data_IF_420252291401
#
_entry.id   IF_420252291401
#
_cell.length_a   1.000
_cell.length_b   1.000
_cell.length_c   1.000
_cell.angle_alpha   90.00
_cell.angle_beta   90.00
_cell.angle_gamma   90.00
#
_symmetry.space_group_name_H-M   'P 1'
#
loop_
_entity.id
_entity.type
_entity.pdbx_description
1 polymer ?
#
# COMPACT_ATOMS: atom_id res chain seq x y z
N UNK A 1 -4.99 0.96 -14.15
CA UNK A 1 -4.20 2.20 -14.28
C UNK A 1 -4.51 3.34 -13.76
N UNK A 2 -5.43 3.97 -14.02
CA UNK A 2 -6.33 4.97 -13.01
C UNK A 2 -5.36 5.03 -11.75
N UNK A 3 -5.22 4.27 -11.09
CA UNK A 3 -4.59 4.31 -9.54
C UNK A 3 -3.50 4.79 -9.52
N UNK A 4 -2.33 4.06 -11.11
CA UNK A 4 -1.32 4.30 -11.06
C UNK A 4 -0.89 5.93 -11.67
N UNK A 5 -1.78 6.26 -12.36
CA UNK A 5 -1.35 7.81 -13.12
C UNK A 5 -1.87 8.64 -11.81
N UNK A 6 -3.19 8.27 -11.31
CA UNK A 6 -2.81 8.89 -9.80
C UNK A 6 -2.06 9.30 -9.04
N UNK A 7 -1.75 8.20 -8.70
CA UNK A 7 -0.11 7.79 -7.62
C UNK A 7 1.29 8.73 -8.16
N UNK A 8 1.33 9.04 -9.82
CA UNK A 8 2.01 9.43 -10.50
C UNK A 8 2.10 11.16 -10.21
N UNK A 9 0.51 11.47 -10.54
CA UNK A 9 0.02 12.84 -10.16
C UNK A 9 0.58 13.34 -8.67
N UNK A 10 0.21 12.20 -8.07
CA UNK A 10 0.50 12.76 -6.37
C UNK A 10 1.65 12.79 -5.73
N UNK A 11 2.69 11.69 -6.85
CA UNK A 11 4.18 11.77 -6.25
C UNK A 11 4.84 13.25 -7.13
N UNK A 12 4.51 13.30 -8.18
CA UNK A 12 4.71 14.56 -8.81
C UNK A 12 4.56 15.78 -8.11
N UNK A 13 3.48 15.84 -8.03
CA UNK A 13 2.77 17.08 -6.90
C UNK A 13 3.16 17.35 -5.34
N UNK A 14 3.69 15.99 -4.74
CA UNK A 14 4.67 16.35 -3.79
C UNK A 14 5.95 16.60 -3.73
N UNK A 15 6.26 16.38 -4.86
CA UNK A 15 7.62 17.04 -5.59
C UNK A 15 8.04 18.58 -5.99
N UNK A 16 6.72 19.03 -6.63
CA UNK A 16 6.63 20.26 -6.94
C UNK A 16 6.06 21.28 -6.04
N UNK A 17 5.14 20.82 -5.27
CA UNK A 17 4.66 21.83 -4.43
C UNK A 17 4.46 20.81 -3.06
N UNK A 18 5.61 20.95 -2.16
CA UNK A 18 5.92 21.09 -0.66
C UNK A 18 4.83 21.86 0.17
N UNK A 19 4.40 21.62 1.25
CA UNK A 19 3.48 22.01 1.71
C UNK A 19 3.12 23.65 2.01
N UNK A 20 3.86 24.72 1.65
CA UNK A 20 3.87 26.03 1.10
C UNK A 20 4.01 26.69 -0.13
N UNK A 21 3.83 26.07 -0.97
CA UNK A 21 4.40 26.60 -2.38
C UNK A 21 2.90 27.94 -2.68
N UNK A 22 1.68 27.61 -2.30
CA UNK A 22 0.33 27.54 -2.97
C UNK A 22 -0.61 28.95 -2.15
N UNK A 23 -0.10 29.25 -1.25
CA UNK A 23 -1.39 30.35 0.23
C UNK A 23 -2.30 29.34 1.05
N UNK A 24 -2.24 30.02 1.51
CA UNK A 24 -3.88 29.33 2.85
C UNK A 24 -4.57 28.24 1.72
N UNK A 25 -5.11 28.86 0.34
CA UNK A 25 -6.09 28.04 0.33
C UNK A 25 -5.78 26.77 -0.20
N UNK A 26 -4.55 26.62 -0.70
CA UNK A 26 -3.52 25.05 -1.21
C UNK A 26 -2.83 24.06 -0.48
N UNK A 27 -2.92 25.31 0.66
CA UNK A 27 -2.64 24.57 2.41
C UNK A 27 -3.34 23.49 2.30
N UNK A 28 -4.85 23.69 2.07
CA UNK A 28 -6.05 22.71 2.33
C UNK A 28 -5.91 21.58 1.11
N UNK A 29 -5.71 21.80 0.14
CA UNK A 29 -5.14 20.96 -1.13
C UNK A 29 -3.88 20.35 -0.95
N UNK A 30 -3.13 20.03 0.25
CA UNK A 30 -2.14 18.57 0.25
C UNK A 30 -2.37 17.76 -0.54
N UNK A 31 -1.47 17.10 -0.72
CA UNK A 31 -1.02 15.55 -1.54
C UNK A 31 -1.71 14.62 -0.65
N UNK A 32 -1.96 14.54 0.54
CA UNK A 32 -2.62 13.87 1.40
C UNK A 32 -3.82 14.42 1.39
N UNK A 33 -4.62 15.31 1.39
CA UNK A 33 -6.22 15.33 1.09
C UNK A 33 -6.33 14.78 -0.53
N UNK A 34 -5.18 15.16 -1.09
CA UNK A 34 -5.88 15.12 -2.79
C UNK A 34 -5.69 13.31 -2.83
N UNK A 35 -4.84 12.31 -1.80
CA UNK A 35 -4.71 11.07 -1.79
C UNK A 35 -6.45 10.42 -1.33
N UNK A 36 -6.53 10.95 -0.41
CA UNK A 36 -8.28 10.54 0.34
C UNK A 36 -9.20 10.84 -0.66
N UNK A 37 -9.14 12.35 -1.45
CA UNK A 37 -10.04 11.99 -2.33
C UNK A 37 -10.12 11.50 -3.34
N UNK A 38 -8.92 11.00 -3.91
CA UNK A 38 -8.81 9.68 -4.97
C UNK A 38 -9.14 8.42 -4.38
N UNK A 39 -9.19 8.24 -3.35
CA UNK A 39 -9.29 6.73 -2.73
C UNK A 39 -10.89 6.54 -2.37
N UNK A 40 -11.70 7.85 -2.23
CA UNK A 40 -12.95 7.67 -1.95
C UNK A 40 -13.57 7.88 -3.22
N UNK A 41 -13.26 8.62 -4.29
CA UNK A 41 -13.46 8.44 -5.44
C UNK A 41 -13.46 7.26 -6.55
N UNK A 42 -12.08 6.53 -6.35
CA UNK A 42 -11.83 4.87 -6.37
C UNK A 42 -13.22 3.89 -5.67
N UNK A 43 -13.06 4.40 -4.30
CA UNK A 43 -14.17 3.65 -3.66
C UNK A 43 -15.58 3.19 -3.79
N UNK A 44 -15.82 4.76 -4.22
CA UNK A 44 -17.46 4.86 -4.75
C UNK A 44 -17.51 3.77 -6.25
N UNK A 45 -16.70 4.51 -7.20
CA UNK A 45 -16.51 3.49 -8.12
C UNK A 45 -16.49 1.72 -7.98
N UNK A 46 -15.75 1.85 -7.34
CA UNK A 46 -15.47 -0.02 -6.97
C UNK A 46 -17.11 -0.62 -6.31
N UNK A 47 -17.57 0.43 -5.09
CA UNK A 47 -18.40 0.08 -4.23
C UNK A 47 -19.55 0.27 -5.60
N UNK A 48 -19.91 0.72 -6.48
CA UNK A 48 -20.93 0.68 -7.58
C UNK A 48 -21.12 -0.74 -8.34
N UNK A 49 -19.43 -0.97 -8.72
CA UNK A 49 -19.53 -2.11 -9.53
C UNK A 49 -20.16 -3.10 -8.89
N UNK A 50 -19.34 -3.36 -7.35
CA UNK A 50 -19.54 -4.51 -6.58
C UNK A 50 -21.07 -4.78 -6.50
N UNK A 51 -21.75 -3.98 -5.87
CA UNK A 51 -23.23 -4.20 -5.62
C UNK A 51 -24.08 -4.35 -7.08
N UNK A 52 -23.43 -3.93 -8.23
CA UNK A 52 -23.93 -4.59 -9.74
C UNK A 52 -23.48 -5.91 -9.73
N UNK A 53 -22.52 -6.37 -9.40
CA UNK A 53 -22.29 -7.32 -9.73
C UNK A 53 -23.06 -8.53 -8.57
N UNK A 54 -23.00 -7.91 -7.51
CA UNK A 54 -23.35 -8.94 -6.60
C UNK A 54 -25.60 -9.27 -6.75
N UNK A 55 -26.07 -8.34 -7.51
CA UNK A 55 -27.16 -8.55 -7.86
C UNK A 55 -27.48 -9.28 -8.99
N UNK A 56 -26.68 -9.66 -9.92
CA UNK A 56 -26.33 -10.51 -10.90
C UNK A 56 -26.31 -11.67 -10.58
N UNK A 57 -27.30 -12.84 -11.25
CA UNK A 57 -26.90 -13.92 -11.29
C UNK A 57 -25.75 -14.30 -11.51
N UNK A 58 -25.18 -15.54 -10.42
CA UNK A 58 -23.80 -16.27 -11.07
C UNK A 58 -24.20 -17.16 -11.75
N UNK A 59 -23.10 -17.34 -13.03
CA UNK A 59 -23.08 -18.12 -14.07
C UNK A 59 -22.26 -19.38 -13.74
N UNK A 60 -23.50 -20.14 -12.93
CA UNK A 60 -22.87 -21.40 -12.62
C UNK A 60 -23.25 -23.01 -13.53
N UNK A 61 -23.97 -22.34 -14.48
CA UNK A 61 -24.28 -23.40 -15.84
C UNK A 61 -23.18 -22.81 -16.73
N UNK A 62 -22.15 -21.96 -16.76
CA UNK A 62 -20.82 -21.92 -17.57
C UNK A 62 -19.83 -22.52 -16.97
N UNK A 63 -19.15 -22.64 -15.36
CA UNK A 63 -18.53 -23.05 -14.82
C UNK A 63 -19.17 -23.69 -12.95
N UNK A 64 -18.88 -24.71 -12.64
CA UNK A 64 -19.80 -24.75 -11.44
C UNK A 64 -18.64 -24.18 -9.92
N UNK A 65 -17.54 -23.91 -10.77
CA UNK A 65 -16.82 -23.13 -9.44
C UNK A 65 -17.15 -21.46 -9.60
N UNK A 66 -17.99 -21.36 -10.36
CA UNK A 66 -18.77 -20.05 -10.07
C UNK A 66 -20.02 -20.14 -9.07
N UNK A 67 -20.19 -21.00 -8.45
CA UNK A 67 -21.07 -21.45 -6.90
C UNK A 67 -19.82 -20.64 -6.15
N UNK A 68 -19.61 -19.70 -5.73
CA UNK A 68 -18.95 -18.90 -4.87
C UNK A 68 -19.96 -18.85 -3.64
N UNK A 69 -21.15 -18.76 -3.28
CA UNK A 69 -22.02 -19.05 -2.11
C UNK A 69 -22.31 -20.63 -1.58
N UNK A 70 -21.42 -21.39 -2.45
CA UNK A 70 -21.55 -22.74 -1.34
C UNK A 70 -21.12 -23.06 -0.19
N UNK A 71 -20.26 -21.71 0.22
CA UNK A 71 -20.23 -21.94 1.55
C UNK A 71 -20.70 -20.75 2.34
N UNK A 72 -21.88 -20.88 3.34
CA UNK A 72 -22.61 -20.16 3.67
C UNK A 72 -22.34 -19.21 4.64
N UNK A 73 -21.46 -18.98 5.23
CA UNK A 73 -20.51 -17.66 6.26
C UNK A 73 -20.01 -16.86 5.22
N UNK A 74 -19.27 -17.22 4.17
CA UNK A 74 -18.61 -16.46 3.15
C UNK A 74 -18.94 -15.35 2.46
N UNK A 75 -20.66 -15.49 2.24
CA UNK A 75 -21.61 -14.52 1.23
C UNK A 75 -21.51 -13.15 2.68
N UNK A 76 -21.91 -13.52 4.14
CA UNK A 76 -22.21 -12.30 5.06
C UNK A 76 -20.75 -11.71 5.37
N UNK A 77 -19.47 -12.84 5.08
CA UNK A 77 -18.57 -11.86 5.10
C UNK A 77 -18.34 -10.92 4.02
N UNK A 78 -18.03 -11.44 3.04
CA UNK A 78 -17.64 -10.47 1.58
C UNK A 78 -18.71 -9.49 2.05
N UNK A 79 -20.34 -9.55 2.27
CA UNK A 79 -20.65 -8.56 2.08
C UNK A 79 -20.52 -7.55 2.84
N UNK A 80 -20.29 -7.85 4.27
CA UNK A 80 -19.49 -7.02 5.55
C UNK A 80 -18.18 -6.24 4.88
N UNK A 81 -17.78 -6.65 4.09
CA UNK A 81 -16.37 -6.12 3.88
C UNK A 81 -16.42 -4.57 3.29
N UNK A 82 -17.18 -4.26 2.37
CA UNK A 82 -17.58 -2.56 1.77
C UNK A 82 -17.48 -1.97 3.37
N UNK A 83 -18.35 -2.04 4.07
CA UNK A 83 -18.46 -1.09 5.43
C UNK A 83 -17.29 -1.17 6.34
N UNK A 84 -16.23 -2.33 5.91
CA UNK A 84 -14.94 -2.00 6.98
C UNK A 84 -14.10 -1.27 5.87
N UNK A 85 -14.09 -1.22 4.71
CA UNK A 85 -13.30 -0.15 4.18
C UNK A 85 -13.79 1.39 4.07
N UNK A 86 -15.17 1.59 4.04
CA UNK A 86 -15.73 2.76 4.34
C UNK A 86 -15.13 3.37 5.77
N UNK A 87 -15.58 2.47 7.06
CA UNK A 87 -14.83 2.68 8.25
C UNK A 87 -13.32 2.96 8.61
N UNK A 88 -12.52 1.97 7.72
CA UNK A 88 -10.72 2.14 7.25
C UNK A 88 -10.65 3.73 6.93
N UNK A 89 -10.78 3.98 5.77
CA UNK A 89 -10.85 5.68 5.37
C UNK A 89 -10.67 6.15 6.18
N UNK A 90 -12.47 6.74 7.05
CA UNK A 90 -12.98 7.65 7.76
C UNK A 90 -12.02 7.90 9.12
N UNK A 91 -11.49 6.91 9.72
CA UNK A 91 -10.59 6.83 10.74
C UNK A 91 -9.61 6.77 10.78
N UNK A 92 -8.69 6.80 9.07
CA UNK A 92 -7.45 6.89 8.70
C UNK A 92 -7.45 8.73 8.50
N UNK A 93 -8.54 9.36 7.74
CA UNK A 93 -8.55 11.02 7.25
C UNK A 93 -8.62 11.19 8.52
N UNK A 94 -9.20 10.87 9.58
CA UNK A 94 -9.39 11.50 10.82
C UNK A 94 -8.08 11.95 11.57
N UNK A 95 -7.11 10.31 11.95
CA UNK A 95 -5.74 10.74 12.27
C UNK A 95 -5.16 11.61 11.04
N UNK A 96 -4.83 11.42 10.13
CA UNK A 96 -4.28 12.24 9.10
C UNK A 96 -4.73 14.11 9.24
N UNK A 97 -5.41 14.43 9.58
CA UNK A 97 -6.14 15.78 9.85
C UNK A 97 -5.54 16.33 10.49
N UNK A 98 -5.15 15.18 12.05
CA UNK A 98 -4.41 15.77 13.22
C UNK A 98 -2.81 15.90 12.98
N UNK A 99 -2.19 15.19 12.25
CA UNK A 99 -1.22 15.54 11.63
C UNK A 99 -1.21 16.27 10.77
N UNK A 100 -2.06 16.62 9.93
CA UNK A 100 -1.53 17.71 9.18
C UNK A 100 -2.17 19.13 9.71
N UNK A 101 -2.93 19.06 10.70
CA UNK A 101 -2.96 20.14 12.05
C UNK A 101 -1.74 20.65 12.66
N UNK A 102 -0.77 19.96 13.01
CA UNK A 102 0.11 19.64 13.66
C UNK A 102 1.14 20.58 13.20
N UNK A 103 1.81 20.43 11.43
CA UNK A 103 1.90 20.38 10.60
C UNK A 103 1.51 22.30 10.38
N UNK A 104 1.03 22.40 10.22
CA UNK A 104 0.55 23.64 10.05
C UNK A 104 0.93 24.63 10.90
N UNK A 105 1.23 23.99 12.32
CA UNK A 105 1.65 24.60 13.20
C UNK A 105 3.29 25.12 13.24
N UNK A 106 3.49 24.36 12.30
CA UNK A 106 5.05 24.12 11.98
C UNK A 106 6.04 23.63 13.09
N UNK A 107 5.41 22.77 13.65
CA UNK A 107 5.83 21.69 14.79
C UNK A 107 6.24 20.21 13.95
N UNK A 108 6.95 19.97 13.99
CA UNK A 108 8.06 18.55 13.85
C UNK A 108 7.22 17.99 12.45
N UNK A 109 7.66 19.44 10.92
CA UNK A 109 6.61 18.97 9.94
C UNK A 109 6.82 17.81 9.04
N UNK A 110 8.39 17.03 9.24
CA UNK A 110 8.99 16.36 8.37
C UNK A 110 8.61 14.89 9.29
N UNK A 111 8.71 14.77 10.65
CA UNK A 111 8.07 13.75 11.24
C UNK A 111 6.24 13.42 11.38
N UNK A 112 5.84 14.49 11.20
CA UNK A 112 4.26 14.23 11.35
C UNK A 112 4.25 14.17 9.45
N UNK A 113 4.97 14.49 8.63
CA UNK A 113 4.56 13.83 7.06
C UNK A 113 5.07 12.45 7.25
N UNK A 114 5.85 11.75 7.79
CA UNK A 114 5.88 10.35 7.82
C UNK A 114 4.99 10.03 8.73
N UNK A 115 5.10 9.88 9.60
CA UNK A 115 3.33 9.60 10.07
C UNK A 115 2.36 9.22 9.39
N UNK A 116 1.63 10.58 8.38
CA UNK A 116 0.28 10.61 7.55
C UNK A 116 0.92 9.96 6.97
N UNK A 117 2.40 9.20 6.19
CA UNK A 117 2.18 7.81 4.80
C UNK A 117 2.02 6.91 5.86
N UNK A 118 2.23 6.32 6.55
CA UNK A 118 2.49 5.48 7.35
C UNK A 118 1.00 5.33 7.89
N UNK A 119 0.14 5.69 8.65
CA UNK A 119 -1.49 6.46 8.80
C UNK A 119 -1.82 5.66 7.48
N UNK A 120 -1.83 6.63 6.14
CA UNK A 120 -2.42 6.25 5.24
C UNK A 120 -3.03 5.12 4.52
N UNK A 121 -1.90 3.99 4.96
CA UNK A 121 -1.75 2.74 4.63
C UNK A 121 -2.45 1.57 4.49
N UNK A 122 -3.48 1.62 5.60
CA UNK A 122 -4.59 0.84 5.34
C UNK A 122 -5.58 1.08 4.76
N UNK A 123 -6.15 2.40 4.65
CA UNK A 123 -6.83 2.84 3.57
C UNK A 123 -6.63 2.65 2.34
N UNK A 124 -5.47 2.62 2.02
CA UNK A 124 -4.44 2.32 0.39
C UNK A 124 -5.39 1.10 0.23
N UNK A 125 -4.36 0.05 0.99
CA UNK A 125 -4.55 -0.96 0.98
C UNK A 125 -6.02 -1.76 1.21
N UNK A 126 -7.18 -1.34 2.26
CA UNK A 126 -8.60 -2.00 1.99
C UNK A 126 -9.04 -1.26 0.61
N UNK A 127 -8.58 -0.29 0.04
CA UNK A 127 -9.16 0.60 -1.16
C UNK A 127 -8.92 -0.91 -2.40
N UNK A 128 -7.54 -1.10 -2.33
CA UNK A 128 -7.30 -2.15 -3.37
C UNK A 128 -7.35 -3.26 -3.46
N UNK A 129 -7.65 -4.25 -1.78
CA UNK A 129 -8.41 -4.64 -2.07
C UNK A 129 -10.14 -5.13 -2.00
N UNK A 130 -10.88 -3.97 -2.35
CA UNK A 130 -11.80 -3.61 -2.78
C UNK A 130 -11.76 -3.54 -3.95
N UNK A 131 -11.32 -3.43 -4.68
CA UNK A 131 -10.91 -3.23 -6.05
C UNK A 131 -10.71 -4.40 -6.82
N UNK A 132 -9.96 -5.21 -5.86
CA UNK A 132 -9.35 -6.65 -6.68
C UNK A 132 -10.71 -7.62 -6.58
N UNK A 133 -11.83 -7.50 -5.94
CA UNK A 133 -13.03 -8.35 -5.87
C UNK A 133 -13.54 -8.32 -6.66
N UNK A 134 -13.75 -7.13 -7.34
CA UNK A 134 -14.67 -6.46 -8.27
C UNK A 134 -14.41 -7.57 -9.62
N UNK A 135 -13.14 -7.67 -9.92
CA UNK A 135 -13.02 -8.54 -11.13
C UNK A 135 -13.65 -9.88 -11.37
N UNK A 136 -13.37 -10.30 -9.83
CA UNK A 136 -13.61 -11.88 -9.68
C UNK A 136 -14.94 -11.83 -9.61
N UNK A 137 -16.08 -10.90 -8.92
CA UNK A 137 -17.24 -10.71 -9.12
C UNK A 137 -17.76 -10.95 -10.71
N UNK A 138 -17.04 -9.87 -11.60
CA UNK A 138 -17.38 -9.46 -12.99
C UNK A 138 -17.20 -11.26 -13.66
N UNK A 139 -16.26 -12.05 -12.90
CA UNK A 139 -15.90 -13.32 -13.33
C UNK A 139 -16.93 -14.41 -13.52
N UNK A 140 -17.68 -14.33 -11.99
CA UNK A 140 -18.74 -15.44 -11.89
C UNK A 140 -20.05 -15.04 -11.87
N UNK A 141 -20.31 -13.77 -12.46
CA UNK A 141 -21.41 -13.30 -13.24
C UNK A 141 -21.60 -12.82 -14.72
N UNK A 142 -20.48 -13.84 -15.47
CA UNK A 142 -20.42 -13.56 -16.72
C UNK A 142 -20.02 -12.37 -17.51
N UNK A 143 -19.25 -11.01 -17.01
CA UNK A 143 -19.67 -10.11 -16.79
C UNK A 143 -18.06 -9.19 -17.30
N UNK A 144 -17.00 -10.32 -17.55
CA UNK A 144 -16.13 -10.37 -17.82
C UNK A 144 -15.90 -10.43 -19.45
N UNK A 145 -15.35 -9.21 -20.04
CA UNK A 145 -14.53 -9.41 -21.80
C UNK A 145 -13.44 -9.65 -21.70
N UNK A 146 -12.94 -10.56 -22.30
CA UNK A 146 -11.90 -11.49 -22.53
C UNK A 146 -10.70 -10.04 -22.97
N UNK A 147 -11.38 -9.57 -24.33
CA UNK A 147 -10.89 -8.15 -25.18
C UNK A 147 -10.61 -7.05 -24.45
N UNK A 148 -11.41 -7.09 -23.33
CA UNK A 148 -10.46 -5.66 -22.05
C UNK A 148 -8.91 -5.82 -21.97
N UNK A 149 -8.33 -7.06 -22.21
CA UNK A 149 -6.82 -7.12 -22.41
C UNK A 149 -6.69 -6.65 -23.63
N UNK A 150 -6.85 -6.64 -24.32
CA UNK A 150 -6.62 -5.99 -25.66
C UNK A 150 -6.84 -4.16 -25.90
N UNK A 151 -7.95 -3.87 -25.02
CA UNK A 151 -8.14 -2.73 -25.37
C UNK A 151 -8.44 -2.15 -24.13
N UNK A 152 -7.71 -2.26 -23.27
CA UNK A 152 -7.89 -1.30 -21.93
C UNK A 152 -8.68 0.08 -22.15
N UNK A 153 -10.07 0.50 -21.51
CA UNK A 153 -10.44 1.20 -21.97
C UNK A 153 -11.43 1.84 -23.01
N UNK A 154 -11.71 0.52 -23.61
CA UNK A 154 -12.24 0.41 -24.92
C UNK A 154 -11.91 0.89 -25.93
N UNK A 155 -10.33 1.21 -26.02
CA UNK A 155 -9.46 1.79 -26.97
C UNK A 155 -8.14 1.23 -27.38
N UNK A 156 -8.33 0.66 -28.62
CA UNK A 156 -7.19 0.09 -29.25
C UNK A 156 -5.91 0.85 -28.98
N UNK A 157 -5.04 0.70 -28.16
CA UNK A 157 -4.09 1.22 -28.03
C UNK A 157 -2.91 0.97 -28.94
N UNK A 158 -2.81 -0.04 -29.56
CA UNK A 158 -2.23 -0.49 -31.17
C UNK A 158 -2.77 0.39 -31.61
N UNK A 159 -3.83 0.51 -32.39
CA UNK A 159 -4.30 1.14 -33.27
C UNK A 159 -4.26 2.79 -33.37
N UNK A 160 -4.14 3.22 -31.75
CA UNK A 160 -3.68 4.56 -31.95
C UNK A 160 -2.29 5.02 -31.98
N UNK A 161 -1.60 3.94 -31.76
CA UNK A 161 0.00 4.07 -31.68
C UNK A 161 0.54 3.48 -33.19
N UNK A 162 -0.10 2.34 -34.28
CA UNK A 162 -0.33 2.24 -35.25
C UNK A 162 -0.60 3.65 -36.38
N UNK A 163 -1.70 4.26 -36.12
CA UNK A 163 -2.20 5.50 -36.39
C UNK A 163 -1.11 6.79 -36.67
N UNK A 164 -0.46 6.95 -34.88
CA UNK A 164 0.41 7.96 -34.85
C UNK A 164 1.55 7.69 -35.77
N UNK A 165 2.13 6.38 -35.81
CA UNK A 165 3.64 5.93 -36.77
C UNK A 165 3.33 6.04 -38.67
N UNK A 166 1.97 5.52 -38.75
CA UNK A 166 1.70 5.38 -40.11
C UNK A 166 0.18 6.47 -40.98
N UNK A 167 0.28 7.59 -40.59
CA UNK A 167 -1.25 8.44 -41.00
C UNK A 167 -1.59 8.38 -42.24
N UNK A 168 -1.24 7.35 -43.07
CA UNK A 168 -1.45 7.59 -44.48
C UNK A 168 -1.50 5.96 -45.34
N UNK A 169 -2.42 4.63 -44.46
CA UNK A 169 -2.78 3.46 -45.02
C UNK A 169 -4.16 3.83 -45.35
N UNK A 170 -4.89 3.48 -46.64
CA UNK A 170 -5.54 3.13 -47.01
C UNK A 170 -6.72 2.01 -46.38
N UNK A 171 -8.13 2.65 -45.53
CA UNK A 171 -8.94 1.62 -45.23
C UNK A 171 -9.18 0.59 -45.98
N UNK A 172 -8.92 -0.67 -45.31
CA UNK A 172 -9.12 -2.10 -45.70
C UNK A 172 -10.65 -2.22 -45.15
N UNK A 173 -11.68 -2.75 -46.08
CA UNK A 173 -13.18 -3.27 -45.63
C UNK A 173 -12.59 -4.24 -45.12
N UNK A 174 -13.01 -4.86 -43.75
CA UNK A 174 -12.97 -6.41 -42.84
C UNK A 174 -14.58 -7.09 -43.42
N UNK A 175 -13.99 -7.87 -44.11
CA UNK A 175 -15.94 -8.48 -44.15
C UNK A 175 -15.84 -9.36 -43.03
N UNK A 176 -17.09 -9.11 -41.89
CA UNK A 176 -17.41 -9.49 -40.88
C UNK A 176 -18.03 -10.99 -41.28
N UNK A 177 -18.33 -12.37 -41.50
CA UNK A 177 -19.04 -13.35 -41.25
C UNK A 177 -18.86 -14.25 -40.60
N UNK A 178 -20.06 -14.21 -39.86
CA UNK A 178 -20.54 -14.74 -38.38
C UNK A 178 -20.20 -16.43 -38.82
N UNK A 179 -19.46 -16.95 -37.71
CA UNK A 179 -20.02 -18.64 -37.68
C UNK A 179 -20.45 -18.90 -36.54
N UNK A 180 -21.54 -19.81 -37.02
CA UNK A 180 -22.36 -20.46 -36.31
C UNK A 180 -21.67 -21.95 -35.78
N UNK A 181 -21.41 -22.24 -34.33
CA UNK A 181 -21.94 -22.91 -33.35
C UNK A 181 -21.44 -22.84 -32.02
N UNK A 182 -22.14 -22.11 -31.19
CA UNK A 182 -22.24 -21.69 -30.29
C UNK A 182 -22.14 -22.45 -28.34
N UNK A 183 -22.34 -23.80 -28.44
CA UNK A 183 -21.99 -24.67 -27.52
C UNK A 183 -21.26 -24.88 -27.17
N UNK A 184 -19.67 -25.05 -27.98
CA UNK A 184 -18.51 -25.65 -27.67
C UNK A 184 -17.90 -24.56 -27.26
N UNK A 185 -18.16 -23.20 -27.64
CA UNK A 185 -17.28 -22.01 -26.79
C UNK A 185 -17.39 -21.23 -25.64
N UNK A 186 -18.51 -21.59 -24.91
CA UNK A 186 -18.35 -21.01 -24.15
C UNK A 186 -16.85 -21.49 -22.81
N UNK A 187 -17.24 -23.09 -23.00
CA UNK A 187 -15.69 -22.90 -21.94
C UNK A 187 -14.55 -22.61 -22.05
N UNK A 188 -14.57 -22.57 -23.87
CA UNK A 188 -13.08 -22.13 -24.16
C UNK A 188 -13.09 -20.49 -23.65
N UNK A 189 -14.06 -20.13 -22.96
CA UNK A 189 -14.16 -18.46 -22.86
C UNK A 189 -13.95 -18.26 -21.39
N UNK A 190 -14.07 -19.09 -20.62
CA UNK A 190 -14.18 -19.04 -18.85
C UNK A 190 -12.78 -18.94 -19.14
N UNK A 191 -11.32 -19.72 -19.40
CA UNK A 191 -10.51 -19.45 -18.65
C UNK A 191 -9.48 -18.70 -19.15
N UNK A 192 -9.27 -18.30 -20.27
CA UNK A 192 -9.33 -16.38 -20.69
C UNK A 192 -9.66 -15.29 -19.99
N UNK A 193 -11.27 -15.95 -19.62
CA UNK A 193 -11.93 -14.46 -18.94
C UNK A 193 -11.22 -14.58 -16.85
N UNK A 194 -11.22 -15.78 -16.82
CA UNK A 194 -10.63 -15.93 -15.66
C UNK A 194 -9.16 -15.47 -15.06
N UNK A 195 -7.95 -15.73 -16.45
CA UNK A 195 -7.30 -15.07 -16.41
C UNK A 195 -6.80 -13.61 -16.22
N UNK A 196 -7.92 -12.82 -17.22
CA UNK A 196 -7.63 -11.49 -17.10
C UNK A 196 -8.57 -11.19 -15.68
N UNK A 197 -8.93 -11.80 -15.01
CA UNK A 197 -9.60 -11.65 -13.72
C UNK A 197 -8.85 -11.37 -12.63
N UNK A 198 -7.92 -13.05 -12.64
CA UNK A 198 -7.30 -13.20 -12.12
C UNK A 198 -6.23 -11.71 -12.10
N UNK A 199 -5.65 -11.45 -13.06
CA UNK A 199 -4.30 -10.31 -13.34
C UNK A 199 -5.03 -9.15 -12.66
N UNK A 200 -6.31 -8.60 -13.41
CA UNK A 200 -6.41 -7.51 -13.12
C UNK A 200 -6.36 -7.09 -11.14
N UNK A 201 -7.23 -8.79 -10.62
CA UNK A 201 -6.80 -8.54 -8.80
C UNK A 201 -5.54 -8.54 -8.69
N UNK A 202 -4.80 -9.65 -8.89
CA UNK A 202 -3.07 -9.04 -8.70
C UNK A 202 -2.93 -8.07 -8.71
N UNK A 203 -3.04 -6.99 -10.10
CA UNK A 203 -2.69 -5.73 -10.07
C UNK A 203 -2.75 -4.83 -9.04
N UNK A 204 -3.79 -5.15 -8.52
CA UNK A 204 -4.67 -4.12 -7.22
C UNK A 204 -3.80 -4.64 -6.16
N UNK A 205 -3.19 -5.51 -5.79
CA UNK A 205 -2.63 -5.97 -5.01
C UNK A 205 -0.85 -5.75 -4.79
N UNK A 206 0.03 -5.67 -5.86
CA UNK A 206 0.99 -5.21 -6.26
C UNK A 206 0.85 -3.38 -5.98
N UNK A 207 -0.31 -2.43 -6.62
CA UNK A 207 -0.46 -1.43 -5.86
C UNK A 207 -0.15 -1.39 -4.33
N UNK A 208 -0.87 -1.93 -3.92
CA UNK A 208 -1.00 -2.18 -2.31
C UNK A 208 0.64 -2.35 -1.66
N UNK A 209 1.54 -3.39 -2.30
CA UNK A 209 2.62 -3.94 -2.13
C UNK A 209 3.65 -2.30 -2.10
N UNK A 210 3.40 -1.64 -2.97
CA UNK A 210 4.22 -0.60 -3.44
C UNK A 210 3.74 0.04 -1.95
N UNK A 211 2.57 0.69 -1.89
CA UNK A 211 3.13 1.45 -0.98
C UNK A 211 2.81 1.03 0.23
N UNK A 212 2.44 -0.34 0.61
CA UNK A 212 3.60 -0.78 2.09
C UNK A 212 4.75 -0.60 2.14
N UNK A 213 5.49 -0.90 1.10
CA UNK A 213 7.00 -0.94 0.61
C UNK A 213 7.67 0.30 1.19
N UNK A 214 6.48 1.47 0.65
CA UNK A 214 7.12 2.91 1.16
C UNK A 214 6.75 3.52 2.53
N UNK A 215 5.79 3.14 3.07
CA UNK A 215 5.05 3.16 4.15
C UNK A 215 6.69 2.69 4.87
N UNK A 216 6.95 1.60 5.05
CA UNK A 216 8.20 1.05 5.72
C UNK A 216 9.05 1.21 5.80
N UNK A 217 9.50 1.72 4.31
CA UNK A 217 10.48 3.11 4.13
C UNK A 217 10.63 4.44 5.01
N UNK A 218 9.26 4.53 5.32
CA UNK A 218 9.03 5.87 5.84
C UNK A 218 9.12 5.90 7.58
N UNK A 219 8.24 4.53 8.09
CA UNK A 219 8.62 4.09 9.16
C UNK A 219 10.19 4.00 9.74
N UNK A 220 10.99 3.16 8.72
CA UNK A 220 12.41 2.74 9.10
C UNK A 220 13.13 4.11 9.65
N UNK A 221 13.01 5.07 8.24
CA UNK A 221 13.24 6.36 8.52
C UNK A 221 13.57 7.01 9.37
N UNK A 222 12.06 7.09 10.00
CA UNK A 222 11.29 8.05 11.40
C UNK A 222 12.16 7.32 12.56
N UNK A 223 12.13 6.06 12.14
CA UNK A 223 12.61 5.17 13.88
C UNK A 223 14.51 4.84 14.02
N UNK A 224 14.73 5.55 12.80
CA UNK A 224 16.30 5.78 13.16
C UNK A 224 16.91 6.92 13.51
N UNK A 225 16.11 7.79 13.05
CA UNK A 225 16.21 9.33 13.22
C UNK A 225 16.12 9.41 14.57
N UNK A 226 14.94 9.11 15.27
CA UNK A 226 14.41 9.44 16.26
C UNK A 226 15.54 8.57 17.40
N UNK A 227 15.80 7.67 17.34
CA UNK A 227 17.12 6.68 18.03
C UNK A 227 18.46 8.06 17.52
N UNK A 228 18.85 8.70 16.91
CA UNK A 228 19.59 9.36 16.17
C UNK A 228 19.56 10.33 17.64
N UNK A 229 18.56 11.27 16.85
CA UNK A 229 18.04 12.01 18.17
C UNK A 229 18.56 11.94 19.33
N UNK A 230 18.18 10.60 19.99
CA UNK A 230 18.33 10.64 21.70
C UNK A 230 19.86 10.49 22.01
N UNK A 231 20.37 9.39 20.93
CA UNK A 231 21.96 9.46 21.12
C UNK A 231 23.05 11.09 20.82
N UNK A 232 22.27 11.75 19.98
CA UNK A 232 22.70 13.28 20.27
C UNK A 232 22.72 13.74 21.46
N UNK A 233 21.52 14.02 22.03
CA UNK A 233 20.95 13.98 23.33
C UNK A 233 21.70 13.54 24.35
N UNK A 234 21.82 12.45 24.55
CA UNK A 234 22.39 11.82 25.95
C UNK A 234 24.39 12.19 25.17
N UNK A 235 24.88 12.32 24.31
CA UNK A 235 26.29 12.44 23.87
C UNK A 235 26.76 14.20 24.03
N UNK A 236 25.44 15.11 24.31
CA UNK A 236 25.54 15.97 24.53
C UNK A 236 25.59 16.87 26.62
N UNK A 237 25.41 15.38 27.01
CA UNK A 237 24.91 15.27 28.95
C UNK A 237 26.20 15.61 28.83
N UNK A 238 26.15 16.01 30.86
CA UNK A 238 27.31 16.73 31.18
C UNK A 238 28.32 15.45 31.83
N UNK A 239 27.32 14.53 31.85
CA UNK A 239 28.14 12.87 32.29
C UNK A 239 28.63 12.33 31.29
N UNK A 240 29.98 12.44 31.87
CA UNK A 240 31.23 11.95 30.79
C UNK A 240 30.86 10.28 30.42
N UNK A 241 30.07 9.80 31.48
CA UNK A 241 30.05 8.06 31.62
C UNK A 241 28.93 7.84 30.21
N UNK A 242 27.63 8.74 30.51
CA UNK A 242 26.64 8.75 29.46
C UNK A 242 26.72 9.33 28.02
N UNK A 243 28.44 10.13 28.02
CA UNK A 243 28.85 10.82 26.74
C UNK A 243 29.42 9.31 26.05
N UNK A 244 30.37 9.14 26.38
CA UNK A 244 31.03 7.72 26.35
C UNK A 244 30.19 6.46 25.64
N UNK A 245 29.20 6.13 26.57
CA UNK A 245 28.65 4.87 25.87
C UNK A 245 27.52 5.92 24.94
N UNK A 246 26.99 7.23 24.89
CA UNK A 246 26.26 7.86 23.64
C UNK A 246 27.09 7.31 22.25
N UNK A 247 28.52 8.01 22.42
CA UNK A 247 29.36 7.65 21.20
C UNK A 247 29.72 6.35 20.21
N UNK A 248 29.65 5.28 21.67
CA UNK A 248 30.02 3.58 21.34
C UNK A 248 28.56 3.45 20.73
N UNK A 249 27.65 3.99 20.89
CA UNK A 249 26.60 3.80 20.41
C UNK A 249 26.03 4.08 19.13
N UNK A 250 26.49 5.59 19.08
CA UNK A 250 26.52 5.74 17.40
C UNK A 250 27.04 5.01 16.58
N UNK A 251 28.40 5.01 17.02
CA UNK A 251 29.15 3.68 15.89
C UNK A 251 28.10 2.17 15.36
N UNK A 252 27.76 1.99 16.23
CA UNK A 252 26.87 0.72 16.51
C UNK A 252 25.55 0.96 15.45
N UNK A 253 24.82 2.23 15.51
CA UNK A 253 23.94 2.76 15.25
C UNK A 253 24.09 2.87 13.56
N UNK A 254 25.53 3.49 13.07
CA UNK A 254 25.24 3.27 11.79
C UNK A 254 25.61 1.81 11.33
N UNK A 255 26.10 0.92 12.06
CA UNK A 255 26.02 -0.24 11.26
C UNK A 255 24.25 -0.90 11.12
N UNK A 256 23.64 -0.57 12.24
CA UNK A 256 22.03 -0.79 12.34
C UNK A 256 21.43 -0.39 11.29
N UNK A 257 21.73 1.09 10.77
CA UNK A 257 21.11 1.94 10.24
C UNK A 257 21.26 1.05 8.46
N UNK A 258 22.86 0.90 8.39
CA UNK A 258 23.14 0.26 6.86
C UNK A 258 21.95 -0.85 6.45
N UNK A 259 22.30 -1.64 7.84
CA UNK A 259 21.49 -2.85 7.63
C UNK A 259 19.73 -2.88 7.25
N UNK A 260 19.27 -1.83 8.35
CA UNK A 260 17.77 -1.74 7.87
C UNK A 260 17.54 -1.24 6.19
N UNK A 261 18.37 -0.15 5.85
CA UNK A 261 18.35 0.12 4.69
C UNK A 261 18.38 -0.87 3.43
N UNK A 262 19.28 -1.62 3.75
CA UNK A 262 19.53 -2.96 2.70
C UNK A 262 18.42 -3.38 2.46
N UNK A 263 17.35 -4.17 3.69
CA UNK A 263 16.36 -5.01 3.82
C UNK A 263 15.04 -4.05 2.95
N UNK A 264 15.13 -3.17 3.37
CA UNK A 264 14.12 -2.02 3.29
C UNK A 264 13.84 -1.99 2.02
N UNK A 265 14.96 -1.40 1.30
CA UNK A 265 15.36 -0.81 0.19
C UNK A 265 15.14 -2.28 -0.95
N UNK A 266 15.82 -3.02 -0.58
CA UNK A 266 15.37 -4.51 -1.23
C UNK A 266 13.96 -4.52 -1.71
N UNK A 267 13.30 -4.83 -0.86
CA UNK A 267 11.62 -4.60 -0.83
C UNK A 267 11.39 -3.60 -1.41
N UNK A 268 11.96 -2.48 -1.47
CA UNK A 268 11.14 -1.57 -2.13
C UNK A 268 11.37 -1.52 -3.86
N UNK A 269 12.68 -1.96 -3.96
CA UNK A 269 13.44 -2.42 -5.34
C UNK A 269 12.16 -3.71 -6.00
N UNK A 270 11.81 -4.17 -5.27
CA UNK A 270 11.38 -6.09 -5.58
C UNK A 270 9.48 -5.33 -6.16
N UNK A 271 9.21 -4.65 -5.04
CA UNK A 271 7.90 -4.11 -5.25
C UNK A 271 7.26 -2.56 -6.53
N UNK A 272 8.42 -2.36 -6.66
CA UNK A 272 8.48 -1.33 -7.75
C UNK A 272 8.64 -2.45 -9.24
N UNK A 273 9.40 -3.03 -9.15
CA UNK A 273 10.19 -4.43 -10.28
C UNK A 273 8.29 -4.94 -10.57
N UNK A 274 7.72 -6.01 -9.22
CA UNK A 274 6.39 -6.02 -9.60
C UNK A 274 5.39 -5.38 -9.93
N UNK A 275 5.24 -4.17 -9.65
CA UNK A 275 4.39 -3.17 -9.98
C UNK A 275 4.49 -3.07 -11.41
N UNK A 276 5.66 -2.55 -11.93
CA UNK A 276 6.34 -2.53 -13.31
C UNK A 276 6.08 -3.60 -14.89
N UNK A 277 6.05 -4.86 -13.91
CA UNK A 277 5.75 -6.22 -14.78
C UNK A 277 4.59 -6.16 -14.64
N UNK A 278 3.60 -5.87 -13.76
CA UNK A 278 1.66 -5.67 -13.38
C UNK A 278 1.61 -5.30 -14.71
N UNK A 279 1.97 -3.78 -15.18
CA UNK A 279 1.74 -2.95 -16.20
C UNK A 279 1.98 -3.53 -17.05
N UNK A 280 3.14 -4.14 -17.87
CA UNK A 280 3.94 -4.82 -18.81
C UNK A 280 2.54 -4.73 -20.29
N UNK A 281 1.66 -6.19 -19.64
CA UNK A 281 0.37 -5.90 -20.91
C UNK A 281 -0.43 -5.21 -21.53
N UNK A 282 -0.53 -3.77 -20.35
CA UNK A 282 -1.06 -2.79 -20.80
C UNK A 282 -0.66 -1.65 -22.14
N UNK A 283 0.30 -1.77 -21.59
CA UNK A 283 1.88 -1.42 -22.74
C UNK A 283 2.01 -1.69 -23.79
N UNK A 284 1.12 -3.42 -24.78
CA UNK A 284 1.71 -3.61 -25.50
C UNK A 284 2.64 -5.20 -25.40
N UNK A 285 2.48 -5.07 -24.17
CA UNK A 285 3.92 -6.58 -24.25
C UNK A 285 3.27 -7.68 -23.73
N UNK A 286 4.12 -8.68 -24.91
CA UNK A 286 3.58 -10.11 -24.67
C UNK A 286 3.28 -10.83 -23.46
N UNK A 287 2.54 -11.58 -23.18
CA UNK A 287 2.27 -12.16 -22.03
C UNK A 287 2.70 -13.72 -21.90
N UNK A 288 3.77 -14.31 -23.36
CA UNK A 288 4.19 -14.82 -22.86
C UNK A 288 5.61 -14.77 -21.99
N UNK A 289 5.83 -16.04 -21.27
CA UNK A 289 6.97 -16.71 -20.65
C UNK A 289 6.72 -15.33 -19.08
N UNK A 290 5.61 -14.29 -18.91
CA UNK A 290 5.38 -12.99 -18.20
C UNK A 290 5.21 -14.23 -16.74
N UNK A 291 4.14 -15.23 -16.58
CA UNK A 291 4.19 -15.67 -15.53
C UNK A 291 4.93 -16.45 -14.65
N UNK A 292 6.11 -17.05 -15.23
CA UNK A 292 7.26 -17.08 -14.65
C UNK A 292 8.11 -16.04 -14.36
N UNK A 293 8.15 -15.02 -14.72
CA UNK A 293 8.71 -13.72 -14.14
C UNK A 293 7.63 -13.41 -12.60
N UNK A 294 6.62 -12.92 -12.68
CA UNK A 294 5.81 -12.62 -11.73
C UNK A 294 5.77 -13.41 -10.65
N UNK A 295 5.82 -14.72 -10.88
CA UNK A 295 6.32 -16.02 -9.69
C UNK A 295 7.19 -15.65 -9.22
N UNK A 296 8.53 -15.24 -10.05
CA UNK A 296 10.14 -15.15 -9.28
C UNK A 296 9.94 -14.01 -8.53
N UNK A 297 9.24 -12.59 -9.13
CA UNK A 297 9.04 -11.23 -7.96
C UNK A 297 7.83 -12.13 -7.08
N UNK A 298 7.40 -12.73 -6.71
CA UNK A 298 6.04 -13.10 -6.15
C UNK A 298 7.00 -13.69 -4.56
N UNK A 299 8.00 -14.64 -5.31
CA UNK A 299 9.12 -15.15 -3.97
C UNK A 299 10.13 -14.46 -3.30
N UNK A 300 10.61 -13.41 -4.57
CA UNK A 300 11.60 -12.55 -3.88
C UNK A 300 10.96 -11.82 -3.20
N UNK A 301 9.51 -11.00 -2.98
CA UNK A 301 8.40 -10.24 -2.45
C UNK A 301 8.87 -10.67 -1.39
N UNK A 302 8.44 -12.17 -0.86
CA UNK A 302 8.63 -12.96 0.49
C UNK A 302 9.83 -12.44 0.73
N UNK A 303 10.65 -13.19 0.77
CA UNK A 303 11.85 -13.26 0.65
C UNK A 303 12.33 -11.42 1.53
N UNK A 304 11.97 -10.85 0.44
CA UNK A 304 12.51 -9.32 1.00
C UNK A 304 11.44 -8.88 1.82
N UNK A 305 10.21 -8.81 1.98
CA UNK A 305 9.73 -8.12 3.22
C UNK A 305 9.82 -9.28 4.06
N UNK A 306 10.07 -10.52 4.55
CA UNK A 306 10.88 -11.22 5.22
C UNK A 306 12.22 -10.86 5.75
N UNK A 307 12.82 -10.12 5.57
CA UNK A 307 14.18 -9.81 5.44
C UNK A 307 14.08 -8.13 6.02
N UNK A 308 12.79 -7.29 5.50
CA UNK A 308 12.65 -6.31 6.12
C UNK A 308 12.18 -6.09 7.41
N UNK A 309 11.10 -6.86 7.86
CA UNK A 309 10.50 -7.31 9.15
C UNK A 309 11.66 -7.72 10.04
N UNK A 310 12.71 -8.42 9.44
CA UNK A 310 13.10 -8.95 10.56
C UNK A 310 14.19 -7.97 10.63
N UNK A 311 14.70 -6.67 10.02
CA UNK A 311 15.18 -5.74 10.52
C UNK A 311 14.72 -4.57 11.80
N UNK A 312 13.26 -4.32 11.24
CA UNK A 312 12.85 -4.08 11.94
C UNK A 312 12.29 -4.34 13.80
N UNK A 313 11.95 -5.88 13.84
CA UNK A 313 12.37 -6.44 14.75
C UNK A 313 13.99 -5.94 15.41
N UNK A 314 14.97 -5.94 14.96
CA UNK A 314 16.34 -5.99 14.70
C UNK A 314 16.48 -4.61 16.03
N UNK A 315 15.98 -3.62 15.08
CA UNK A 315 16.10 -2.37 15.47
C UNK A 315 15.02 -1.72 16.94
N UNK A 316 13.74 -2.48 16.61
CA UNK A 316 12.93 -2.40 17.86
C UNK A 316 13.73 -3.14 19.43
N UNK A 317 14.39 -4.58 18.85
CA UNK A 317 14.66 -4.98 20.11
C UNK A 317 16.30 -4.18 20.67
N UNK A 318 17.42 -3.93 19.49
CA UNK A 318 18.42 -3.42 19.75
C UNK A 318 17.77 -2.15 20.67
N UNK A 319 16.94 -0.56 20.20
CA UNK A 319 16.77 -0.10 21.01
C UNK A 319 15.63 0.64 21.45
N UNK A 320 15.17 -0.20 22.18
CA UNK A 320 13.49 -0.62 22.73
C UNK A 320 13.90 0.34 23.93
N UNK A 321 14.15 0.12 24.82
CA UNK A 321 14.76 1.75 25.90
C UNK A 321 14.64 2.93 25.52
N UNK A 322 15.75 3.22 24.31
CA UNK A 322 15.85 4.65 23.79
C UNK A 322 14.90 4.93 23.01
N UNK A 323 13.48 4.05 22.73
CA UNK A 323 12.48 4.20 21.97
C UNK A 323 11.20 4.51 22.46
N UNK A 324 10.82 3.92 24.24
CA UNK A 324 10.30 3.84 25.54
C UNK A 324 9.00 4.89 25.13
N UNK A 325 9.96 6.36 24.96
CA UNK A 325 9.00 7.33 25.02
C UNK A 325 7.99 7.90 24.04
N UNK A 326 8.38 7.02 22.45
CA UNK A 326 7.57 7.37 21.43
C UNK A 326 6.53 5.88 21.64
N UNK A 327 6.19 4.89 22.52
CA UNK A 327 5.36 4.21 22.64
C UNK A 327 5.70 3.01 21.28
N UNK A 328 7.02 2.84 21.64
CA UNK A 328 7.13 1.40 20.27
C UNK A 328 6.48 0.57 19.87
N UNK A 329 6.10 -0.23 21.20
CA UNK A 329 5.31 -1.46 21.25
C UNK A 329 4.03 -1.39 20.01
N UNK A 330 3.41 -0.25 20.39
CA UNK A 330 1.91 -0.52 19.32
C UNK A 330 2.58 -0.28 17.81
N UNK A 331 3.74 0.58 17.72
CA UNK A 331 3.85 1.08 16.14
C UNK A 331 4.77 0.44 15.56
N UNK A 332 5.52 -0.30 15.85
CA UNK A 332 6.06 -1.47 15.53
C UNK A 332 5.01 -2.67 15.41
N UNK A 333 4.06 -3.30 16.38
CA UNK A 333 3.52 -4.07 15.98
C UNK A 333 2.50 -3.94 14.99
N UNK A 334 1.73 -2.57 14.54
CA UNK A 334 0.89 -2.13 13.46
C UNK A 334 1.77 -2.33 12.51
N UNK A 335 3.09 -1.75 12.22
CA UNK A 335 3.77 -2.20 10.88
C UNK A 335 3.74 -3.89 10.60
N UNK A 336 4.49 -4.48 11.82
CA UNK A 336 4.91 -5.51 12.09
C UNK A 336 3.25 -6.91 11.13
N UNK A 337 1.90 -6.41 11.53
CA UNK A 337 1.10 -7.08 11.27
C UNK A 337 0.68 -6.51 9.85
N UNK A 338 0.78 -5.12 9.59
CA UNK A 338 0.62 -4.90 8.19
C UNK A 338 1.63 -5.84 6.84
N UNK A 339 2.73 -6.14 7.33
CA UNK A 339 3.34 -6.45 6.84
C UNK A 339 3.67 -8.05 6.67
N UNK A 340 3.20 -8.74 8.09
CA UNK A 340 2.63 -10.03 7.57
C UNK A 340 1.97 -10.00 7.09
N UNK A 341 0.76 -9.66 7.16
CA UNK A 341 -0.45 -10.00 6.78
C UNK A 341 -0.84 -10.18 5.03
N UNK A 342 0.06 -9.42 4.48
CA UNK A 342 -0.15 -9.31 2.84
C UNK A 342 0.40 -10.94 2.44
N UNK A 343 2.01 -10.88 3.04
CA UNK A 343 2.93 -12.33 2.35
C UNK A 343 2.16 -13.24 3.19
N UNK A 344 2.36 -13.51 5.10
CA UNK A 344 1.86 -14.77 5.65
C UNK A 344 0.73 -15.37 5.04
N UNK A 345 -0.23 -14.69 5.28
CA UNK A 345 -2.05 -14.62 4.96
C UNK A 345 -1.93 -15.92 3.44
N UNK A 346 -1.41 -15.16 2.24
CA UNK A 346 -1.70 -15.96 0.81
C UNK A 346 -0.48 -17.06 1.32
N UNK A 347 0.31 -17.31 2.00
CA UNK A 347 1.41 -18.15 2.00
C UNK A 347 0.84 -19.44 2.80
N UNK A 348 0.06 -19.29 3.47
CA UNK A 348 -0.92 -19.98 4.52
C UNK A 348 -1.80 -20.77 4.01
N UNK A 349 -2.57 -19.60 3.28
CA UNK A 349 -4.04 -20.32 2.76
C UNK A 349 -3.15 -21.33 1.73
N UNK A 350 -2.21 -20.87 0.74
CA UNK A 350 -1.38 -21.99 -0.39
C UNK A 350 -1.20 -22.83 0.00
N UNK A 351 -0.11 -23.10 1.20
CA UNK A 351 0.47 -23.78 1.93
C UNK A 351 -1.11 -25.04 2.94
N UNK A 352 -1.96 -24.27 3.25
CA UNK A 352 -3.33 -25.38 3.42
C UNK A 352 -3.51 -25.68 3.10
N UNK A 353 -4.28 -25.45 1.71
CA UNK A 353 -4.54 -25.98 0.36
C UNK A 353 -3.68 -27.06 -0.07
N UNK A 354 -2.40 -27.11 0.05
CA UNK A 354 -1.45 -28.23 -0.61
C UNK A 354 -0.94 -29.03 0.26
N UNK A 355 -1.08 -28.67 1.87
CA UNK A 355 -1.45 -29.77 2.91
C UNK A 355 -2.40 -30.88 2.29
N UNK A 356 -3.81 -30.02 2.22
CA UNK A 356 -4.79 -30.79 2.16
C UNK A 356 -4.90 -31.58 0.88
N UNK A 357 -4.26 -31.43 -0.40
CA UNK A 357 -4.28 -32.12 -1.20
C UNK A 357 -3.04 -32.73 -0.69
N UNK A 358 -2.01 -33.11 -0.12
CA UNK A 358 -0.98 -34.14 0.04
C UNK A 358 -1.53 -34.64 1.54
N UNK A 359 -2.48 -34.93 1.89
CA UNK A 359 -2.97 -35.68 3.15
C UNK A 359 -3.88 -36.89 2.80
N UNK A 360 -3.67 -38.07 3.52
CA UNK A 360 -4.24 -38.87 3.08
C UNK A 360 -6.16 -38.78 3.37
N UNK A 361 -6.50 -39.71 2.30
CA UNK A 361 -8.18 -39.59 2.47
C UNK A 361 -9.03 -39.64 3.80
N UNK A 362 -8.79 -39.90 4.77
CA UNK A 362 -8.69 -40.58 6.00
C UNK A 362 -8.99 -39.09 6.57
N UNK A 363 -7.49 -38.49 6.51
CA UNK A 363 -7.41 -37.03 7.18
C UNK A 363 -8.25 -35.87 6.74
N UNK A 364 -8.58 -36.35 5.40
CA UNK A 364 -9.16 -35.61 4.51
C UNK A 364 -10.55 -35.12 4.70
N UNK A 365 -10.75 -36.58 5.40
CA UNK A 365 -12.39 -36.45 5.99
C UNK A 365 -12.80 -35.89 6.98
N UNK A 366 -11.80 -35.98 8.38
CA UNK A 366 -11.22 -35.72 9.34
C UNK A 366 -11.62 -34.18 9.25
N UNK A 367 -10.56 -33.40 8.50
CA UNK A 367 -10.72 -32.08 8.10
C UNK A 367 -11.64 -31.58 7.80
N UNK A 368 -12.74 -32.37 7.33
CA UNK A 368 -13.98 -31.77 6.40
C UNK A 368 -15.05 -31.87 7.68
N UNK A 369 -14.56 -32.34 9.03
CA UNK A 369 -16.01 -32.47 9.82
C UNK A 369 -15.31 -30.90 11.13
N UNK A 370 -14.28 -30.66 11.18
CA UNK A 370 -14.30 -29.28 11.60
C UNK A 370 -14.71 -27.98 10.35
N UNK A 371 -15.58 -27.37 11.09
CA UNK A 371 -16.46 -26.20 10.72
C UNK A 371 -15.19 -25.04 10.72
N UNK A 372 -15.68 -24.11 9.17
CA UNK A 372 -14.16 -22.89 9.04
C UNK A 372 -13.08 -23.65 8.71
N UNK A 373 -12.71 -25.22 9.50
CA UNK A 373 -11.14 -25.58 9.07
C UNK A 373 -11.33 -26.31 7.12
N UNK A 374 -12.17 -27.03 7.79
CA UNK A 374 -13.10 -27.89 6.56
C UNK A 374 -13.08 -26.86 5.11
N UNK A 375 -13.79 -26.20 5.36
CA UNK A 375 -14.68 -24.98 4.28
C UNK A 375 -13.39 -24.23 3.87
N UNK A 376 -12.89 -23.86 4.84
CA UNK A 376 -11.53 -23.23 3.96
C UNK A 376 -10.24 -23.96 3.14
N UNK A 377 -10.56 -24.92 3.99
CA UNK A 377 -9.17 -26.40 3.17
C UNK A 377 -9.56 -26.45 1.80
N UNK A 378 -11.23 -26.48 1.74
CA UNK A 378 -11.61 -27.08 0.54
C UNK A 378 -11.97 -25.76 -0.19
N UNK A 379 -11.98 -24.51 0.05
CA UNK A 379 -12.22 -23.48 -0.99
C UNK A 379 -12.33 -23.58 -2.38
N UNK A 380 -12.82 -23.47 -3.34
CA UNK A 380 -11.69 -23.12 -4.32
C UNK A 380 -10.95 -22.09 -4.79
N UNK A 381 -10.41 -21.84 -5.63
CA UNK A 381 -9.58 -21.08 -6.02
C UNK A 381 -10.84 -19.47 -6.51
N UNK A 382 -11.39 -19.71 -7.32
CA UNK A 382 -12.70 -18.20 -6.92
C UNK A 382 -12.82 -17.64 -5.70
N UNK A 383 -13.63 -18.67 -4.54
CA UNK A 383 -13.55 -18.33 -2.87
C UNK A 383 -12.54 -17.74 -2.37
N UNK A 384 -11.43 -18.21 -2.76
CA UNK A 384 -10.02 -17.97 -1.77
C UNK A 384 -9.72 -16.28 -2.51
N UNK A 385 -9.95 -15.96 -3.56
CA UNK A 385 -10.15 -14.65 -4.61
C UNK A 385 -10.74 -13.35 -3.50
N UNK A 386 -12.19 -14.42 -3.35
CA UNK A 386 -12.75 -12.99 -2.78
C UNK A 386 -12.61 -13.70 -0.96
N UNK A 387 -12.24 -14.35 -0.39
CA UNK A 387 -12.62 -14.46 0.90
C UNK A 387 -11.01 -13.57 1.12
N UNK A 388 -10.30 -13.99 0.60
CA UNK A 388 -8.48 -12.89 0.93
C UNK A 388 -8.76 -11.40 0.94
N UNK A 389 -9.31 -11.18 -0.58
CA UNK A 389 -9.41 -9.66 0.28
C UNK A 389 -10.35 -8.87 1.03
N UNK A 390 -11.57 -9.74 1.60
CA UNK A 390 -12.26 -9.66 2.26
C UNK A 390 -11.88 -9.51 4.23
N UNK A 391 -10.69 -10.82 4.00
CA UNK A 391 -10.58 -10.75 5.55
C UNK A 391 -9.49 -9.85 5.57
N UNK A 392 -8.50 -9.21 4.29
CA UNK A 392 -7.38 -7.94 4.62
C UNK A 392 -8.34 -6.81 5.12
N UNK A 393 -9.63 -6.73 4.45
CA UNK A 393 -10.37 -5.10 4.40
C UNK A 393 -10.78 -4.99 6.47
N UNK A 394 -10.95 -5.85 7.01
CA UNK A 394 -10.91 -6.19 8.13
C UNK A 394 -9.74 -6.16 9.32
N UNK A 395 -8.74 -6.36 8.22
CA UNK A 395 -7.53 -5.89 9.27
C UNK A 395 -7.23 -4.73 8.96
N UNK A 396 -7.44 -4.33 8.11
CA UNK A 396 -6.97 -2.85 7.59
C UNK A 396 -7.80 -2.26 8.89
N UNK A 397 -8.81 -1.89 8.82
CA UNK A 397 -9.74 -1.56 9.51
C UNK A 397 -9.09 -1.78 11.24
N UNK A 398 -8.95 -3.29 11.47
CA UNK A 398 -7.98 -3.13 12.86
C UNK A 398 -6.60 -2.46 13.04
N UNK A 399 -5.97 -2.72 11.77
CA UNK A 399 -5.09 -1.70 12.22
C UNK A 399 -5.26 -0.03 12.08
N UNK A 400 -6.33 0.36 11.46
CA UNK A 400 -6.90 1.71 11.29
C UNK A 400 -7.24 2.25 12.50
N UNK A 401 -7.85 1.07 13.62
CA UNK A 401 -8.46 1.34 15.02
C UNK A 401 -6.67 1.37 16.15
N UNK A 402 -5.88 0.73 16.09
CA UNK A 402 -4.91 0.61 16.27
C UNK A 402 -3.92 1.79 16.15
N UNK A 403 -4.14 2.65 15.46
CA UNK A 403 -3.15 3.69 14.38
C UNK A 403 -3.79 4.91 15.62
N UNK A 404 -5.37 5.00 15.97
CA UNK A 404 -5.48 6.06 16.74
C UNK A 404 -4.68 6.10 18.55
N UNK A 405 -4.46 5.13 18.99
CA UNK A 405 -3.54 5.01 20.14
C UNK A 405 -2.06 4.94 19.68
N UNK A 406 -1.49 4.40 18.60
CA UNK A 406 -0.02 4.36 18.25
C UNK A 406 0.07 5.50 17.69
N UNK A 407 -0.66 6.35 16.59
CA UNK A 407 0.04 7.67 16.13
C UNK A 407 -0.69 8.97 16.85
N UNK A 408 -0.53 9.14 17.97
CA UNK A 408 -1.06 10.38 18.68
C UNK A 408 -0.37 11.45 18.08
N UNK A 409 -1.10 12.24 17.22
CA UNK A 409 0.03 14.11 16.79
C UNK A 409 0.38 14.85 17.76
N UNK A 410 0.20 14.63 18.94
CA UNK A 410 0.66 15.30 20.12
C UNK A 410 1.69 14.76 21.15
N UNK A 411 2.18 13.40 20.46
CA UNK A 411 3.41 13.15 21.36
C UNK A 411 5.09 14.03 21.36
N UNK A 412 5.25 14.27 22.96
CA UNK A 412 5.97 15.26 22.95
C UNK A 412 7.67 14.82 22.19
N UNK A 413 7.92 14.15 21.47
CA UNK A 413 8.77 13.68 20.77
C UNK A 413 8.91 14.17 18.89
N UNK A 414 7.66 14.61 18.70
CA UNK A 414 7.29 15.56 17.93
C UNK A 414 7.64 16.94 17.85
N UNK A 415 7.97 17.43 18.95
CA UNK A 415 8.27 18.90 19.46
C UNK A 415 10.13 19.20 19.12
N UNK A 416 10.85 18.07 19.35
CA UNK A 416 12.21 17.71 19.83
C UNK A 416 13.48 18.73 18.79
N UNK A 417 12.39 19.62 17.93
CA UNK A 417 13.14 20.31 16.71
C UNK A 417 14.07 21.06 17.32
N UNK A 418 14.69 21.23 18.65
CA UNK A 418 16.21 22.18 19.47
C UNK A 418 17.07 21.94 18.57
N UNK A 419 17.27 21.22 17.68
CA UNK A 419 18.37 20.32 16.99
C UNK A 419 18.27 21.39 15.23
N UNK A 420 17.56 21.71 14.49
CA UNK A 420 17.08 21.92 12.94
C UNK A 420 16.43 23.70 12.91
N UNK A 421 17.25 24.73 13.64
CA UNK A 421 17.38 26.04 13.67
C UNK A 421 18.12 26.38 12.40
N UNK A 422 18.45 25.61 11.62
CA UNK A 422 19.23 25.47 10.41
C UNK A 422 18.24 25.65 9.33
N UNK A 423 17.02 24.11 9.36
CA UNK A 423 16.16 24.54 8.49
C UNK A 423 15.07 25.48 8.25
N UNK A 424 14.96 26.43 9.51
CA UNK A 424 13.95 27.71 9.18
C UNK A 424 14.60 28.98 8.63
N UNK A 425 15.39 29.02 7.81
CA UNK A 425 16.07 30.45 7.10
C UNK A 425 14.55 30.60 6.27
N UNK A 426 13.95 31.53 6.11
CA UNK A 426 13.07 31.81 5.97
C UNK A 426 13.86 32.05 4.16
N UNK A 427 13.04 31.71 3.11
CA UNK A 427 13.35 31.72 1.92
C UNK A 427 12.80 32.90 1.63
N UNK A 428 11.96 33.95 2.51
CA UNK A 428 12.62 35.48 2.31
C UNK A 428 13.18 36.11 3.35
N UNK A 429 14.54 36.26 2.70
CA UNK A 429 16.05 36.43 3.01
C UNK A 429 15.22 37.83 5.05
N UNK A 430 15.87 36.85 5.70
CA UNK A 430 15.45 37.98 7.04
C UNK A 430 15.86 39.29 6.48
N UNK A 431 14.45 40.18 6.67
CA UNK A 431 14.36 41.84 6.37
C UNK A 431 16.30 41.71 7.24
N UNK A 432 17.51 42.69 6.26
CA UNK A 432 18.10 42.73 7.17
C UNK A 432 18.11 43.49 8.38
N UNK A 433 18.45 43.18 9.71
CA UNK A 433 18.84 43.17 11.31
C UNK A 433 19.03 44.93 10.62
N UNK A 434 18.73 45.89 10.93
CA UNK A 434 19.26 47.19 11.31
C UNK A 434 20.41 47.23 11.70
N UNK A 435 21.70 47.42 11.12
CA UNK A 435 22.74 47.10 12.43
C UNK A 435 22.47 48.19 13.44
N UNK A 436 22.54 47.46 14.83
CA UNK A 436 22.31 47.40 16.01
C UNK A 436 23.50 49.21 15.85
N UNK A 437 22.83 50.03 15.80
CA UNK A 437 23.94 51.36 15.93
C UNK A 437 24.74 51.03 17.46
N UNK A 438 25.91 51.00 17.45
CA UNK A 438 26.63 51.03 18.66
C UNK A 438 26.65 52.51 19.15
N UNK A 439 25.61 52.83 19.50
CA UNK A 439 25.75 53.68 20.00
C UNK A 439 25.73 53.65 21.30
N UNK A 440 26.65 53.67 22.30
CA UNK A 440 27.08 53.79 23.69
C UNK A 440 28.94 52.91 23.72
N UNK A 441 29.73 53.89 23.10
CA UNK A 441 31.02 54.08 23.30
C UNK A 441 32.19 55.06 23.67
N UNK A 442 31.20 56.22 23.17
CA UNK A 442 31.59 57.27 22.92
C UNK A 442 31.47 58.34 24.33
N UNK A 443 31.05 58.16 25.45
CA UNK A 443 30.54 59.00 26.80
C UNK A 443 32.08 59.24 27.69
N UNK A 444 32.93 58.52 27.63
CA UNK A 444 33.76 58.18 28.83
C UNK A 444 35.05 58.64 28.78
N UNK A 445 35.48 59.77 27.39
CA UNK A 445 36.87 60.45 27.49
C UNK A 445 36.31 61.86 27.39
N UNK A 446 35.41 62.58 28.03
CA UNK A 446 35.58 64.03 28.13
C UNK A 446 34.71 63.77 29.36
#
# INVERSE_FOLDING_TARGET
MLMYGGLLVLAVWRSLCFYRCCGVWLSILNYTSLLYVFLVAALSYTLVMFYNCIQQPLATDLDPSANIWSIGWLRPFVMAAPAAVCTTIVLNWFQTEGHVFEIHKDIGIVKHDRAVQIIALPAVFAVMAMASMVPILELVTNNINSEMLETPFGINVQDRVQHLFHPHGEAQLIDVSLPGNFSNQTHLRWEPAKQVALWRYETCFFVGDLFEAWALYQFGKLSLELIKENFVKQAASDVEVEQRAARDLLASHSAVTSLTWLGTITFVVVCVGQTACSLWPYIGGSTEGRENIMLQFQVAGFVASGAAIYNVFIVERAYHEHLSHASPILKFLSVKILVSLSFFQRGLLVLMQTTNRLLPEVLQKIVRYVPLVGDLANMTEVQIHLFYPSLLMFECLLSAIMHLWAWNPREAWYNDDDVEESERQPLLGKKPEKPEVQEAQESLYT
#
